data_IF_150949624131
#
_entry.id   IF_150949624131
#
_cell.length_a   1.000
_cell.length_b   1.000
_cell.length_c   1.000
_cell.angle_alpha   90.00
_cell.angle_beta   90.00
_cell.angle_gamma   90.00
#
_symmetry.space_group_name_H-M   'P 1'
#
loop_
_entity.id
_entity.type
_entity.pdbx_description
1 polymer ?
#
# COMPACT_ATOMS: atom_id res chain seq x y z
N UNK A 1 -1.27 -7.18 10.78
CA UNK A 1 -1.73 -5.88 11.30
C UNK A 1 -3.01 -6.08 10.66
N UNK A 2 -4.10 -5.97 11.69
CA UNK A 2 -5.52 -6.33 11.14
C UNK A 2 -6.10 -4.59 10.71
N UNK A 3 -6.78 -4.50 9.77
CA UNK A 3 -6.99 -3.46 9.39
C UNK A 3 -8.05 -3.29 8.56
N UNK A 4 -9.38 -2.95 8.69
CA UNK A 4 -10.40 -2.63 7.46
C UNK A 4 -10.62 -1.89 6.59
N UNK A 5 -9.55 -0.76 6.58
CA UNK A 5 -9.19 0.49 5.78
C UNK A 5 -7.71 0.76 5.43
N UNK A 6 -7.25 -0.58 4.58
CA UNK A 6 -5.91 -0.94 4.15
C UNK A 6 -5.30 0.81 3.75
N UNK A 7 -3.99 1.76 4.12
CA UNK A 7 -3.77 2.17 2.66
C UNK A 7 -2.41 1.44 2.81
N UNK A 8 -2.58 1.48 1.37
CA UNK A 8 -1.15 0.43 0.41
C UNK A 8 -0.10 1.76 -0.05
N UNK A 9 0.89 1.63 0.77
CA UNK A 9 2.06 2.30 0.83
C UNK A 9 3.31 1.56 -1.06
N UNK A 10 2.42 0.42 -1.34
CA UNK A 10 3.63 0.05 -2.75
C UNK A 10 2.91 0.74 -3.87
N UNK A 11 3.63 1.66 -5.14
CA UNK A 11 2.71 2.16 -6.21
C UNK A 11 3.54 1.09 -7.17
N UNK A 12 3.22 1.14 -8.15
CA UNK A 12 3.14 0.71 -9.39
C UNK A 12 3.16 1.39 -10.64
N UNK A 13 4.36 1.00 -11.43
CA UNK A 13 4.61 1.68 -12.58
C UNK A 13 3.49 1.26 -13.87
N UNK A 14 3.41 2.12 -14.91
CA UNK A 14 2.28 1.08 -15.81
C UNK A 14 2.49 2.19 -16.96
N UNK A 15 2.80 2.12 -18.22
CA UNK A 15 3.14 2.65 -19.16
C UNK A 15 1.95 3.08 -19.49
N UNK A 16 1.23 4.26 -20.30
CA UNK A 16 0.18 4.41 -20.87
C UNK A 16 0.37 4.79 -21.89
N UNK A 17 -0.66 4.20 -23.15
CA UNK A 17 -0.84 4.13 -24.57
C UNK A 17 -2.40 4.55 -24.82
N UNK A 18 -2.45 5.77 -25.22
CA UNK A 18 -3.62 6.67 -25.32
C UNK A 18 -4.13 5.27 -26.93
N UNK A 19 -3.43 5.17 -27.53
CA UNK A 19 -3.99 4.14 -28.54
C UNK A 19 -4.58 2.85 -28.57
N UNK A 20 -4.36 2.20 -26.86
CA UNK A 20 -4.88 1.30 -26.55
C UNK A 20 -5.88 1.10 -25.83
N UNK A 21 -6.47 -0.07 -25.55
CA UNK A 21 -7.44 -0.29 -24.36
C UNK A 21 -7.03 -1.20 -23.75
N UNK A 22 -5.78 -0.54 -22.71
CA UNK A 22 -5.37 -1.56 -21.51
C UNK A 22 -6.03 -1.72 -20.53
N UNK A 23 -6.85 -2.73 -20.07
CA UNK A 23 -7.71 -3.73 -19.09
C UNK A 23 -7.17 -3.89 -17.80
N UNK A 24 -7.24 -2.92 -16.44
CA UNK A 24 -6.54 -3.36 -15.21
C UNK A 24 -8.04 -4.16 -14.46
N UNK A 25 -7.51 -4.98 -13.73
CA UNK A 25 -8.41 -5.54 -12.93
C UNK A 25 -7.68 -5.88 -11.31
N UNK A 26 -8.25 -5.43 -10.39
CA UNK A 26 -7.83 -4.89 -9.11
C UNK A 26 -8.49 -6.35 -7.91
N UNK A 27 -7.53 -7.04 -7.52
CA UNK A 27 -8.11 -8.09 -7.01
C UNK A 27 -7.87 -7.94 -5.13
N UNK A 28 -8.74 -8.06 -4.12
CA UNK A 28 -8.46 -8.06 -2.98
C UNK A 28 -8.51 -9.61 -2.48
N UNK A 29 -7.85 -9.66 -1.47
CA UNK A 29 -7.86 -10.90 -0.93
C UNK A 29 -7.35 -10.70 0.66
N UNK A 30 -8.29 -11.52 1.75
CA UNK A 30 -7.46 -11.30 2.88
C UNK A 30 -6.34 -12.30 3.43
N UNK A 31 -5.50 -12.16 3.81
CA UNK A 31 -3.75 -12.96 3.89
C UNK A 31 -3.81 -13.41 5.65
N UNK A 32 -4.88 -14.30 5.36
CA UNK A 32 -4.86 -15.07 6.89
C UNK A 32 -3.78 -16.11 6.71
N UNK A 33 -3.24 -16.92 6.10
CA UNK A 33 -2.44 -17.91 5.70
C UNK A 33 -0.81 -17.49 5.39
N UNK A 34 0.10 -18.30 5.68
CA UNK A 34 1.10 -18.53 5.35
C UNK A 34 2.02 -18.48 3.78
N UNK A 35 0.72 -19.50 3.35
CA UNK A 35 0.73 -19.57 1.75
C UNK A 35 1.49 -18.02 0.95
N UNK A 36 2.12 -18.04 0.14
CA UNK A 36 2.05 -16.89 -1.06
C UNK A 36 0.91 -17.28 -2.20
N UNK A 37 0.21 -18.32 -2.64
CA UNK A 37 -0.76 -18.92 -3.13
C UNK A 37 -1.62 -18.46 -3.20
N UNK A 38 -2.44 -17.34 -4.13
CA UNK A 38 -3.54 -16.50 -3.80
C UNK A 38 -4.73 -17.40 -3.75
N UNK A 39 -5.24 -18.45 -4.38
CA UNK A 39 -6.33 -19.54 -3.66
C UNK A 39 -5.97 -19.98 -2.71
N UNK A 40 -5.25 -19.72 -1.90
CA UNK A 40 -5.19 -20.17 -0.53
C UNK A 40 -5.79 -19.19 0.56
N UNK A 41 -6.30 -17.80 -0.06
CA UNK A 41 -6.77 -16.64 0.93
C UNK A 41 -8.31 -16.65 0.29
N UNK A 42 -8.61 -15.73 1.43
CA UNK A 42 -9.84 -15.36 1.30
C UNK A 42 -10.15 -14.12 0.44
N UNK A 43 -10.95 -14.40 -0.59
CA UNK A 43 -11.31 -13.70 -2.17
C UNK A 43 -12.12 -12.22 -1.49
N UNK A 44 -11.57 -11.23 -1.35
CA UNK A 44 -12.84 -10.15 -0.79
C UNK A 44 -13.48 -9.74 -1.78
N UNK A 45 -13.04 -9.39 -3.32
CA UNK A 45 -13.92 -9.10 -4.07
C UNK A 45 -12.68 -8.00 -5.13
N UNK A 46 -13.39 -7.85 -6.27
CA UNK A 46 -12.77 -7.50 -7.50
C UNK A 46 -13.24 -5.62 -7.97
N UNK A 47 -12.45 -5.15 -8.68
CA UNK A 47 -12.89 -3.94 -9.69
C UNK A 47 -12.35 -4.01 -10.93
N UNK A 48 -12.61 -3.37 -11.85
CA UNK A 48 -11.95 -4.23 -13.21
C UNK A 48 -12.73 -2.01 -14.18
N UNK A 49 -11.05 -2.07 -14.86
CA UNK A 49 -11.59 -0.92 -15.26
C UNK A 49 -10.13 -0.80 -16.66
N UNK A 50 -10.37 0.16 -17.39
CA UNK A 50 -9.37 0.50 -18.44
C UNK A 50 -8.35 1.81 -17.50
N UNK A 51 -7.31 1.42 -17.78
CA UNK A 51 -5.90 2.84 -17.15
C UNK A 51 -6.72 4.10 -18.34
N UNK A 52 -7.32 4.44 -18.72
CA UNK A 52 -7.56 5.85 -19.68
C UNK A 52 -8.73 6.72 -18.22
N UNK A 53 -9.57 5.19 -17.89
CA UNK A 53 -10.67 5.48 -16.98
C UNK A 53 -9.92 6.43 -15.53
N UNK A 54 -8.94 5.66 -15.18
CA UNK A 54 -7.84 5.97 -13.98
C UNK A 54 -7.53 7.25 -14.06
N UNK A 55 -6.37 7.32 -15.25
CA UNK A 55 -5.84 8.60 -15.59
C UNK A 55 -6.56 10.16 -16.10
N UNK A 56 -8.06 9.49 -16.65
CA UNK A 56 -9.05 10.82 -16.79
C UNK A 56 -9.30 11.28 -15.07
N UNK A 57 -9.52 10.34 -13.77
CA UNK A 57 -10.14 10.79 -13.18
C UNK A 57 -9.30 11.11 -11.92
N UNK A 58 -8.29 11.47 -12.03
CA UNK A 58 -7.05 11.60 -11.33
C UNK A 58 -7.38 10.69 -10.02
N UNK A 59 -8.54 10.56 -9.10
CA UNK A 59 -8.85 9.88 -7.64
C UNK A 59 -10.33 9.36 -8.18
N UNK A 60 -10.65 7.87 -7.69
CA UNK A 60 -11.93 7.37 -8.00
C UNK A 60 -12.04 6.38 -7.12
N UNK A 61 -13.41 6.25 -6.22
CA UNK A 61 -13.56 5.36 -5.41
C UNK A 61 -14.44 4.35 -6.13
N UNK A 62 -14.61 3.31 -5.95
CA UNK A 62 -15.62 2.22 -6.64
C UNK A 62 -15.63 0.90 -5.79
N UNK A 63 -16.96 0.32 -5.57
CA UNK A 63 -17.47 -0.72 -5.29
C UNK A 63 -17.00 -2.12 -5.81
N UNK A 64 -16.91 -2.90 -4.70
CA UNK A 64 -16.13 -3.90 -4.76
C UNK A 64 -17.27 -4.65 -5.50
N UNK A 65 -16.77 -6.18 -6.39
CA UNK A 65 -17.83 -6.82 -6.55
C UNK A 65 -16.86 -8.29 -6.19
N UNK A 66 -18.41 -9.24 -6.04
CA UNK A 66 -17.91 -10.82 -6.28
C UNK A 66 -17.60 -11.43 -7.31
N UNK A 67 -17.30 -12.28 -7.54
CA UNK A 67 -16.53 -13.39 -8.79
C UNK A 67 -17.76 -14.07 -9.27
N UNK A 68 -19.31 -13.76 -8.60
CA UNK A 68 -20.71 -13.81 -9.44
C UNK A 68 -21.26 -12.36 -9.64
N UNK A 69 -20.59 -11.65 -9.92
CA UNK A 69 -21.26 -10.08 -9.87
C UNK A 69 -21.86 -9.89 -9.35
N UNK A 70 -22.18 -10.20 -7.75
CA UNK A 70 -23.10 -9.34 -6.83
C UNK A 70 -22.21 -8.42 -6.00
N UNK A 71 -22.75 -7.31 -5.50
CA UNK A 71 -21.87 -6.62 -4.71
C UNK A 71 -21.17 -7.58 -3.65
N UNK A 72 -19.52 -6.80 -3.28
CA UNK A 72 -18.80 -7.52 -1.93
C UNK A 72 -19.00 -6.68 -0.91
N UNK A 73 -20.44 -6.69 -0.41
CA UNK A 73 -21.36 -6.20 0.50
C UNK A 73 -21.03 -4.22 0.56
N UNK A 74 -20.48 -3.53 1.24
CA UNK A 74 -19.89 -3.04 1.72
C UNK A 74 -18.37 -2.12 0.93
N UNK A 75 -17.88 -3.25 0.59
CA UNK A 75 -16.54 -2.95 -0.16
C UNK A 75 -16.25 -2.10 -0.93
N UNK A 76 -15.31 -1.49 -0.67
CA UNK A 76 -14.64 -0.50 -1.93
C UNK A 76 -13.27 -0.22 -1.73
N UNK A 77 -13.02 0.25 -3.32
CA UNK A 77 -11.52 0.56 -3.46
C UNK A 77 -11.71 1.48 -4.16
N UNK A 78 -10.41 2.67 -3.52
CA UNK A 78 -9.72 3.82 -4.60
C UNK A 78 -8.82 3.81 -4.25
N UNK A 79 -8.70 4.27 -5.66
CA UNK A 79 -7.34 4.22 -6.93
C UNK A 79 -7.29 5.37 -7.66
N UNK A 80 -5.89 5.96 -7.46
CA UNK A 80 -5.20 7.45 -8.12
C UNK A 80 -4.06 6.77 -8.73
N UNK A 81 -3.25 7.85 -10.02
CA UNK A 81 -3.11 7.97 -10.97
C UNK A 81 -2.08 9.12 -10.43
N UNK A 82 -0.43 9.06 -10.83
CA UNK A 82 -0.19 10.60 -10.71
C UNK A 82 0.70 10.10 -12.08
N UNK A 83 1.22 11.65 -12.90
CA UNK A 83 2.13 11.13 -13.89
C UNK A 83 3.33 11.10 -13.21
N UNK A 84 4.36 10.70 -13.64
CA UNK A 84 5.59 10.67 -13.39
C UNK A 84 6.61 11.77 -14.42
N UNK A 85 6.65 12.80 -13.92
CA UNK A 85 7.38 13.34 -15.49
C UNK A 85 8.81 13.30 -14.72
N UNK A 86 9.40 13.46 -13.06
CA UNK A 86 10.43 13.77 -12.84
C UNK A 86 10.88 11.83 -12.33
N UNK A 87 12.53 12.10 -12.25
CA UNK A 87 13.07 10.51 -12.65
C UNK A 87 14.02 10.57 -11.65
N UNK A 88 13.99 11.89 -10.46
CA UNK A 88 15.26 12.24 -9.30
C UNK A 88 14.79 11.39 -8.09
N UNK A 89 15.90 10.27 -8.05
CA UNK A 89 16.05 9.73 -6.53
C UNK A 89 16.62 10.35 -5.47
N UNK A 90 15.86 10.51 -4.22
CA UNK A 90 16.49 10.81 -2.80
C UNK A 90 16.69 9.48 -2.16
N UNK A 91 17.59 9.33 -1.46
CA UNK A 91 18.47 8.39 -0.96
C UNK A 91 18.32 8.90 0.76
N UNK A 92 17.56 8.60 1.54
CA UNK A 92 17.64 9.05 3.13
C UNK A 92 18.36 8.14 4.09
N UNK A 93 19.05 8.47 4.70
CA UNK A 93 19.67 7.90 6.27
C UNK A 93 19.22 7.81 7.45
N UNK A 94 18.43 7.47 8.37
CA UNK A 94 17.46 7.82 9.92
C UNK A 94 17.85 7.27 10.43
N UNK A 95 18.20 8.01 11.95
CA UNK A 95 18.75 6.86 13.02
C UNK A 95 17.56 7.84 14.25
N UNK A 96 16.79 7.34 15.11
CA UNK A 96 16.21 7.93 16.28
C UNK A 96 17.28 6.91 17.32
N UNK A 97 16.98 8.06 18.34
CA UNK A 97 17.61 7.53 19.55
C UNK A 97 17.02 8.41 20.77
N UNK A 98 16.96 7.46 21.63
CA UNK A 98 16.35 7.23 23.33
C UNK A 98 14.86 8.13 22.63
N UNK A 99 14.44 6.75 22.04
CA UNK A 99 13.11 7.10 22.06
C UNK A 99 12.28 6.58 23.06
N UNK A 100 10.87 7.08 23.15
CA UNK A 100 10.19 7.04 24.50
C UNK A 100 9.10 5.68 24.15
N UNK A 101 9.47 5.10 25.83
CA UNK A 101 9.34 3.81 25.74
C UNK A 101 7.97 3.74 26.16
N UNK A 102 6.81 3.32 24.97
CA UNK A 102 5.28 3.50 25.16
C UNK A 102 4.65 2.08 25.68
N UNK A 103 5.71 0.93 25.68
CA UNK A 103 5.40 -0.15 25.89
C UNK A 103 5.32 -0.84 27.54
N UNK A 104 4.44 -1.22 28.09
CA UNK A 104 4.01 -1.03 29.95
C UNK A 104 5.01 -2.53 30.42
N UNK A 105 5.13 -3.33 29.42
CA UNK A 105 6.36 -4.33 29.77
C UNK A 105 7.39 -4.95 28.38
N UNK A 106 8.16 -4.32 27.67
CA UNK A 106 8.89 -4.35 26.75
C UNK A 106 9.42 -3.13 26.04
N UNK A 107 10.43 -3.07 25.59
CA UNK A 107 11.45 -2.36 24.56
C UNK A 107 10.31 -1.75 23.20
N UNK A 108 10.27 -0.82 22.67
CA UNK A 108 9.58 -0.32 21.63
C UNK A 108 9.88 -0.66 20.75
N UNK A 109 9.09 -0.65 19.51
CA UNK A 109 9.25 -1.64 18.50
C UNK A 109 9.29 -0.26 17.55
N UNK A 110 10.18 0.44 17.11
CA UNK A 110 10.11 1.64 16.41
C UNK A 110 10.25 1.41 15.08
N UNK A 111 9.55 2.37 13.73
CA UNK A 111 9.93 2.19 12.32
C UNK A 111 9.35 3.78 12.02
N UNK A 112 9.44 4.24 10.55
CA UNK A 112 8.83 5.24 9.86
C UNK A 112 8.36 5.30 9.24
N UNK A 113 7.44 6.09 9.46
CA UNK A 113 6.48 6.54 8.14
C UNK A 113 6.77 7.62 7.65
N UNK A 114 6.76 7.66 5.98
CA UNK A 114 6.82 8.78 5.40
C UNK A 114 5.67 9.19 4.21
N UNK A 115 5.27 10.46 4.55
CA UNK A 115 3.99 10.90 4.00
C UNK A 115 4.24 11.92 3.07
N UNK A 116 3.32 12.26 2.25
CA UNK A 116 3.65 13.37 0.88
C UNK A 116 2.16 13.81 1.24
N UNK A 117 1.98 15.23 1.26
CA UNK A 117 0.99 16.14 0.83
C UNK A 117 0.54 16.40 -0.03
N UNK A 118 -0.22 15.77 -0.80
CA UNK A 118 -1.54 15.92 -1.97
C UNK A 118 -1.99 17.31 -2.23
N UNK A 119 -2.36 17.38 -3.94
CA UNK A 119 -2.53 18.51 -4.06
C UNK A 119 -3.86 19.32 -3.01
N UNK A 120 -4.82 17.97 -2.79
CA UNK A 120 -5.75 18.24 -1.73
C UNK A 120 -5.64 18.34 -0.49
N UNK A 121 -4.37 18.29 0.05
CA UNK A 121 -3.94 18.79 1.22
C UNK A 121 -3.61 17.62 2.06
N UNK A 122 -4.78 16.68 1.67
CA UNK A 122 -4.08 15.34 2.56
C UNK A 122 -3.19 14.76 2.75
N UNK A 123 -2.64 13.87 3.22
CA UNK A 123 -1.54 13.22 4.00
C UNK A 123 -1.38 11.40 3.17
N UNK A 124 -0.52 11.36 2.18
CA UNK A 124 -0.57 10.16 1.74
C UNK A 124 0.61 9.63 1.81
N UNK A 125 0.56 7.81 2.68
CA UNK A 125 1.62 7.34 2.94
C UNK A 125 2.31 6.88 1.78
N UNK A 126 3.54 7.58 1.46
CA UNK A 126 4.52 6.57 0.37
C UNK A 126 5.46 5.59 1.19
N UNK A 127 6.08 5.79 2.04
CA UNK A 127 7.38 4.58 2.49
C UNK A 127 6.76 4.51 4.05
N UNK A 128 6.88 3.08 4.08
CA UNK A 128 6.94 2.78 5.66
C UNK A 128 8.20 1.35 5.88
N UNK A 129 9.06 1.42 6.62
CA UNK A 129 10.49 1.47 7.30
C UNK A 129 9.65 -0.71 8.11
N UNK A 130 10.59 -1.19 7.98
CA UNK A 130 10.61 -2.30 8.36
C UNK A 130 10.47 -2.28 10.21
N UNK A 131 9.57 -3.21 10.87
CA UNK A 131 9.67 -2.78 12.23
C UNK A 131 11.15 -3.58 12.91
N UNK A 132 11.72 -2.52 14.00
CA UNK A 132 12.86 -2.80 14.65
C UNK A 132 12.55 -3.38 15.79
N UNK A 133 12.08 -4.76 15.86
CA UNK A 133 12.14 -5.62 16.77
C UNK A 133 13.08 -5.50 18.15
N UNK A 134 13.16 -5.67 18.99
CA UNK A 134 14.32 -5.91 20.30
C UNK A 134 14.24 -7.33 21.36
N UNK A 135 14.82 -8.36 21.18
CA UNK A 135 16.14 -8.58 20.49
C UNK A 135 16.26 -8.89 19.31
N UNK A 136 17.05 -8.85 18.25
CA UNK A 136 16.68 -8.83 16.33
C UNK A 136 16.98 -10.23 16.30
N UNK A 137 15.97 -10.93 15.42
CA UNK A 137 15.85 -12.11 15.04
C UNK A 137 17.05 -12.33 13.77
N UNK A 138 17.76 -11.72 13.76
CA UNK A 138 19.25 -11.73 12.58
C UNK A 138 19.85 -10.54 12.95
N UNK A 139 20.83 -10.92 13.06
CA UNK A 139 22.25 -10.33 13.32
C UNK A 139 22.41 -9.30 12.59
N UNK A 140 21.94 -9.03 11.16
CA UNK A 140 21.98 -8.13 10.27
C UNK A 140 21.27 -6.58 10.51
N UNK A 141 20.06 -7.14 11.35
CA UNK A 141 19.37 -5.89 11.46
C UNK A 141 19.87 -4.30 12.59
N UNK A 142 21.31 -4.80 13.06
CA UNK A 142 21.73 -4.13 13.28
C UNK A 142 22.65 -3.19 12.84
N UNK A 143 22.24 -2.17 12.40
CA UNK A 143 22.61 -0.92 11.71
C UNK A 143 23.26 -1.55 9.97
N UNK A 144 22.65 -1.04 9.00
CA UNK A 144 23.36 -1.08 7.67
C UNK A 144 22.43 -0.43 6.55
N UNK A 145 22.95 1.10 6.63
CA UNK A 145 22.53 1.49 5.28
C UNK A 145 21.39 2.70 5.02
#
# INVERSE_FOLDING_TARGET
MNNLNPVFAKKFVVDYHFEEVQKLKFALFDQDKSSKQLYEHDFLGEFSCTLGVIVSSKKMTRPLILTNGKPAGKGTIMISAQEISDNRVITLSMAGRKLDKKDLFGKSDPYLEFYKQEEDGKWMLVHRTEVLRFPPTSPERRAVR
#
